data_IF_060360436083
#
_entry.id   IF_060360436083
#
_cell.length_a   1.000
_cell.length_b   1.000
_cell.length_c   1.000
_cell.angle_alpha   90.00
_cell.angle_beta   90.00
_cell.angle_gamma   90.00
#
_symmetry.space_group_name_H-M   'P 1'
#
loop_
_entity.id
_entity.type
_entity.pdbx_description
1 polymer ?
#
# COMPACT_ATOMS: atom_id res chain seq x y z
N UNK A 1 36.53 -3.94 42.05
CA UNK A 1 35.11 -3.25 42.21
C UNK A 1 35.58 -2.04 41.12
N UNK A 2 36.51 -1.57 40.66
CA UNK A 2 36.44 -0.63 40.06
C UNK A 2 36.37 -0.08 38.07
N UNK A 3 36.26 -1.56 38.08
CA UNK A 3 36.51 -1.87 36.23
C UNK A 3 34.57 -2.06 36.09
N UNK A 4 33.52 -2.36 37.02
CA UNK A 4 32.42 -1.94 36.36
C UNK A 4 31.56 -0.60 36.48
N UNK A 5 32.32 -0.12 37.45
CA UNK A 5 31.63 1.64 37.47
C UNK A 5 31.94 2.67 36.47
N UNK A 6 33.03 2.20 35.53
CA UNK A 6 33.36 2.94 34.17
C UNK A 6 32.86 2.36 32.95
N UNK A 7 32.10 1.39 32.72
CA UNK A 7 30.93 1.17 31.73
C UNK A 7 30.16 1.50 31.88
N UNK A 8 29.16 1.46 33.08
CA UNK A 8 28.22 2.22 33.20
C UNK A 8 28.20 3.76 32.89
N UNK A 9 29.01 4.42 33.58
CA UNK A 9 29.33 6.10 32.84
C UNK A 9 29.44 6.30 31.58
N UNK A 10 30.11 5.40 31.01
CA UNK A 10 30.17 5.71 29.20
C UNK A 10 28.69 5.36 28.33
N UNK A 11 28.43 4.05 28.96
CA UNK A 11 26.91 3.86 28.44
C UNK A 11 25.78 5.09 28.60
N UNK A 12 25.81 5.33 30.01
CA UNK A 12 24.98 7.01 30.34
C UNK A 12 25.14 7.88 29.46
N UNK A 13 26.67 8.30 29.23
CA UNK A 13 26.74 9.61 28.92
C UNK A 13 26.62 9.40 26.52
N UNK A 14 26.59 7.99 26.23
CA UNK A 14 25.94 7.71 25.21
C UNK A 14 24.80 7.84 24.73
N UNK A 15 23.80 7.32 25.85
CA UNK A 15 22.64 7.35 25.70
C UNK A 15 21.86 8.94 26.10
N UNK A 16 22.25 9.90 27.12
CA UNK A 16 22.23 11.20 26.99
C UNK A 16 22.53 11.69 26.00
N UNK A 17 23.90 11.70 24.86
CA UNK A 17 24.24 12.18 23.58
C UNK A 17 23.06 12.02 22.49
N UNK A 18 22.32 10.47 22.57
CA UNK A 18 21.48 9.91 21.56
C UNK A 18 20.17 10.83 21.89
N UNK A 19 19.82 11.31 22.94
CA UNK A 19 19.01 11.54 23.34
C UNK A 19 18.97 13.42 22.98
N UNK A 20 19.71 13.78 23.35
CA UNK A 20 19.98 15.35 22.99
C UNK A 20 19.96 15.36 21.08
N UNK A 21 21.00 14.18 20.21
CA UNK A 21 20.70 14.13 19.00
C UNK A 21 19.48 14.24 18.52
N UNK A 22 18.61 13.22 18.95
CA UNK A 22 17.12 12.96 18.80
C UNK A 22 16.73 14.03 19.15
N UNK A 23 16.88 14.99 19.84
CA UNK A 23 16.29 16.06 20.46
C UNK A 23 16.49 17.77 19.49
N UNK A 24 17.47 17.33 18.79
CA UNK A 24 18.08 18.54 18.49
C UNK A 24 18.41 18.27 16.50
N UNK A 25 17.80 17.15 16.07
CA UNK A 25 17.79 16.45 15.23
C UNK A 25 16.71 16.26 14.58
N UNK A 26 15.26 16.91 14.65
CA UNK A 26 13.68 17.65 14.22
C UNK A 26 14.05 18.68 13.36
N UNK A 27 14.82 18.39 11.49
CA UNK A 27 14.91 19.65 10.81
C UNK A 27 12.55 18.94 10.97
N UNK A 28 12.47 20.28 10.97
CA UNK A 28 10.42 20.63 10.69
C UNK A 28 10.73 20.42 9.56
N UNK A 29 9.78 19.63 8.81
CA UNK A 29 9.12 19.46 7.83
C UNK A 29 8.79 20.62 7.30
N UNK A 30 8.68 21.22 5.99
CA UNK A 30 8.23 22.34 5.00
C UNK A 30 6.97 22.06 4.79
N UNK A 31 5.76 22.79 6.05
CA UNK A 31 4.00 22.30 5.28
C UNK A 31 3.61 23.38 4.22
N UNK A 32 2.06 23.50 4.09
CA UNK A 32 1.94 24.21 3.27
C UNK A 32 1.45 25.86 3.90
N UNK A 33 1.52 25.72 5.27
CA UNK A 33 1.29 26.81 5.95
C UNK A 33 2.89 27.54 6.07
N UNK A 34 3.63 26.87 5.67
CA UNK A 34 4.97 27.70 6.40
C UNK A 34 5.70 28.31 5.63
N UNK A 35 6.22 29.40 5.89
CA UNK A 35 7.25 30.81 4.59
C UNK A 35 8.31 29.90 4.21
N UNK A 36 9.10 28.63 4.33
CA UNK A 36 9.95 28.17 3.93
C UNK A 36 9.30 27.33 2.62
N UNK A 37 7.17 27.67 2.42
CA UNK A 37 6.90 26.02 1.21
C UNK A 37 6.96 26.83 0.10
N UNK A 38 7.25 25.94 -0.72
CA UNK A 38 7.41 26.56 -2.76
C UNK A 38 6.57 27.20 -3.11
N UNK A 39 6.79 28.52 -3.62
CA UNK A 39 6.33 29.63 -3.77
C UNK A 39 4.84 28.99 -4.75
N UNK A 40 3.96 29.56 -5.30
CA UNK A 40 3.02 29.80 -6.41
C UNK A 40 3.78 29.08 -7.81
N UNK A 41 5.06 30.02 -8.23
CA UNK A 41 5.81 30.50 -9.02
C UNK A 41 6.74 28.97 -9.52
N UNK A 42 7.41 28.48 -8.00
CA UNK A 42 8.17 27.35 -7.65
C UNK A 42 7.27 25.82 -7.91
N UNK A 43 6.06 25.93 -7.91
CA UNK A 43 4.81 24.92 -7.43
C UNK A 43 4.36 24.48 -9.65
N UNK A 44 4.32 25.78 -9.95
CA UNK A 44 3.89 25.68 -11.04
C UNK A 44 4.85 25.01 -12.47
N UNK A 45 6.63 25.95 -11.89
CA UNK A 45 7.44 25.08 -12.67
C UNK A 45 7.76 23.35 -12.61
N UNK A 46 7.42 22.97 -10.95
CA UNK A 46 7.29 21.70 -10.80
C UNK A 46 6.48 21.12 -11.33
N UNK A 47 5.07 21.80 -11.47
CA UNK A 47 3.62 21.19 -12.16
C UNK A 47 4.47 21.07 -13.48
N UNK A 48 4.56 22.02 -14.74
CA UNK A 48 5.27 21.72 -15.88
C UNK A 48 6.31 20.62 -16.08
N UNK A 49 7.56 20.42 -15.09
CA UNK A 49 8.40 19.38 -15.00
C UNK A 49 7.30 18.09 -15.21
N UNK A 50 6.47 17.78 -14.24
CA UNK A 50 6.04 16.60 -14.28
C UNK A 50 4.78 16.52 -15.15
N UNK A 51 4.77 17.25 -16.49
CA UNK A 51 3.58 17.50 -17.46
C UNK A 51 2.11 17.80 -16.69
N UNK A 52 1.99 18.53 -16.19
CA UNK A 52 0.65 19.32 -15.53
C UNK A 52 -0.20 18.60 -14.55
N UNK A 53 0.61 16.91 -13.91
CA UNK A 53 0.49 16.14 -13.29
C UNK A 53 0.33 16.66 -11.65
N UNK A 54 1.00 17.96 -11.23
CA UNK A 54 0.85 18.13 -9.71
C UNK A 54 -0.78 18.54 -9.35
N UNK A 55 -1.38 17.99 -8.40
CA UNK A 55 -3.07 18.06 -8.17
C UNK A 55 -2.73 18.79 -6.94
N UNK A 56 -3.37 20.02 -6.21
CA UNK A 56 -3.87 20.55 -5.25
C UNK A 56 -4.98 20.06 -4.89
N UNK A 57 -5.04 18.96 -3.13
CA UNK A 57 -6.01 18.37 -3.13
C UNK A 57 -7.24 18.82 -2.88
N UNK A 58 -8.53 18.33 -3.38
CA UNK A 58 -9.49 19.23 -2.57
C UNK A 58 -10.25 18.19 -1.28
N UNK A 59 -10.80 18.45 -0.36
CA UNK A 59 -11.16 17.48 0.63
C UNK A 59 -12.36 16.48 -0.40
N UNK A 60 -12.39 15.65 0.60
CA UNK A 60 -13.16 14.26 0.09
C UNK A 60 -14.79 14.60 0.33
N UNK A 61 -15.29 15.31 0.76
CA UNK A 61 -16.74 15.32 1.49
C UNK A 61 -17.11 16.48 0.71
N UNK A 62 -16.06 17.84 0.42
CA UNK A 62 -16.28 18.96 -0.03
C UNK A 62 -16.79 19.40 -1.19
N UNK A 63 -17.73 18.48 -1.54
CA UNK A 63 -19.14 18.84 -2.54
C UNK A 63 -20.36 19.14 -1.93
N UNK A 64 -20.49 18.56 -0.46
CA UNK A 64 -21.10 18.61 -0.05
C UNK A 64 -21.60 19.79 1.18
N UNK A 65 -20.26 20.47 0.86
CA UNK A 65 -20.73 21.54 2.16
C UNK A 65 -20.27 22.92 1.31
N UNK A 66 -20.87 24.04 2.63
CA UNK A 66 -21.50 24.93 1.78
C UNK A 66 -20.45 26.10 1.65
N UNK A 67 -20.14 26.69 0.20
CA UNK A 67 -19.27 27.39 -0.60
C UNK A 67 -18.58 26.41 -1.53
N UNK A 68 -18.68 25.34 -1.56
CA UNK A 68 -18.30 24.44 -2.76
C UNK A 68 -19.68 23.45 -2.71
N UNK A 69 -20.87 23.80 -2.64
CA UNK A 69 -21.78 22.74 -2.46
C UNK A 69 -22.36 22.49 -4.00
N UNK A 70 -22.35 21.00 -4.24
CA UNK A 70 -22.76 20.22 -5.12
C UNK A 70 -24.03 19.31 -5.44
N UNK A 71 -25.55 19.84 -5.62
CA UNK A 71 -26.08 18.69 -5.32
C UNK A 71 -26.29 17.60 -6.17
N UNK A 72 -25.52 17.26 -7.06
CA UNK A 72 -25.51 16.05 -8.19
C UNK A 72 -24.15 15.61 -7.66
N UNK A 73 -23.05 16.27 -7.61
CA UNK A 73 -21.69 15.49 -7.07
C UNK A 73 -21.57 14.99 -5.46
N UNK A 74 -22.76 15.37 -4.45
CA UNK A 74 -22.42 15.08 -3.12
C UNK A 74 -24.30 13.88 -3.22
N UNK A 75 -25.06 13.83 -3.76
CA UNK A 75 -25.38 12.55 -3.95
C UNK A 75 -24.73 11.34 -4.82
N UNK A 76 -23.77 11.75 -5.49
CA UNK A 76 -23.25 10.65 -6.42
C UNK A 76 -22.29 10.00 -5.15
N UNK A 77 -21.52 11.08 -4.60
CA UNK A 77 -20.71 10.68 -3.37
C UNK A 77 -20.94 9.94 -2.29
N UNK A 78 -22.22 10.64 -2.06
CA UNK A 78 -23.40 9.61 -1.15
C UNK A 78 -23.39 8.49 -1.18
N UNK A 79 -23.97 8.04 -2.04
CA UNK A 79 -23.97 6.56 -3.11
C UNK A 79 -23.09 5.71 -3.00
N UNK A 80 -22.02 6.44 -3.58
CA UNK A 80 -20.58 5.84 -3.76
C UNK A 80 -19.31 5.53 -2.82
N UNK A 81 -19.42 6.49 -1.99
CA UNK A 81 -18.36 6.36 -0.53
C UNK A 81 -18.08 5.28 0.14
N UNK A 82 -18.64 4.41 -0.42
CA UNK A 82 -17.78 2.94 0.12
C UNK A 82 -17.62 1.78 -0.95
N UNK A 83 -17.58 2.47 -2.75
CA UNK A 83 -16.86 1.66 -3.75
C UNK A 83 -15.17 2.06 -3.62
N UNK A 84 -14.94 1.02 -3.89
CA UNK A 84 -13.25 0.89 -4.00
C UNK A 84 -13.77 1.50 -5.37
N UNK A 85 -13.76 0.83 -6.22
CA UNK A 85 -13.75 1.92 -7.28
C UNK A 85 -13.99 3.28 -7.95
N UNK A 86 -14.70 3.97 -7.43
CA UNK A 86 -15.58 5.37 -7.00
C UNK A 86 -13.72 5.92 -6.38
N UNK A 87 -13.34 5.32 -4.86
CA UNK A 87 -12.33 5.79 -3.83
C UNK A 87 -10.88 6.18 -5.01
N UNK A 88 -10.71 4.80 -5.13
CA UNK A 88 -9.65 4.64 -6.48
C UNK A 88 -9.42 5.73 -6.99
N UNK A 89 -10.04 6.58 -7.68
CA UNK A 89 -10.13 7.55 -8.95
C UNK A 89 -10.17 8.92 -8.43
N UNK A 90 -10.00 8.66 -7.21
CA UNK A 90 -9.96 9.95 -6.35
C UNK A 90 -8.36 10.55 -6.10
N UNK A 91 -7.59 11.61 -6.07
CA UNK A 91 -6.19 11.99 -5.24
C UNK A 91 -6.09 11.87 -4.24
N UNK A 92 -7.50 12.17 -3.02
CA UNK A 92 -7.23 12.88 -1.85
C UNK A 92 -7.86 11.52 -1.26
N UNK A 93 -8.54 10.56 -1.78
CA UNK A 93 -9.45 9.42 -1.37
C UNK A 93 -8.58 8.40 -0.72
N UNK A 94 -9.15 7.69 0.79
CA UNK A 94 -8.01 6.51 1.37
C UNK A 94 -9.90 5.26 1.53
N UNK A 95 -8.77 4.00 1.43
CA UNK A 95 -9.86 3.12 1.67
C UNK A 95 -10.72 3.25 2.83
N UNK A 96 -9.90 3.60 3.87
CA UNK A 96 -10.53 3.55 5.19
C UNK A 96 -10.86 4.87 5.94
N UNK A 97 -11.75 6.02 5.35
CA UNK A 97 -12.10 7.01 5.67
C UNK A 97 -11.82 7.79 6.58
N UNK A 98 -11.23 7.12 8.16
CA UNK A 98 -10.83 7.15 9.50
C UNK A 98 -9.13 8.21 9.28
N UNK A 99 -8.30 7.57 8.16
CA UNK A 99 -7.25 8.45 7.34
C UNK A 99 -7.29 9.60 6.95
N UNK A 100 -8.56 9.99 6.15
CA UNK A 100 -8.80 11.09 5.92
C UNK A 100 -9.86 12.44 6.97
N UNK A 101 -9.53 12.00 7.85
CA UNK A 101 -9.37 12.75 9.22
C UNK A 101 -7.90 12.70 9.85
N UNK A 102 -7.63 13.74 10.47
CA UNK A 102 -6.35 14.38 11.72
C UNK A 102 -7.03 15.20 12.98
N UNK A 103 -7.40 14.06 14.29
CA UNK A 103 -8.40 14.06 15.02
C UNK A 103 -9.75 14.71 14.80
N UNK A 104 -10.08 15.97 14.96
CA UNK A 104 -11.61 16.56 14.57
C UNK A 104 -11.34 17.04 13.37
N UNK A 105 -10.32 17.75 12.85
CA UNK A 105 -10.19 18.27 11.30
C UNK A 105 -10.35 17.38 10.09
N UNK A 106 -11.01 17.63 9.58
CA UNK A 106 -11.75 17.14 7.75
C UNK A 106 -12.80 17.03 7.50
N UNK A 107 -13.04 16.57 6.65
CA UNK A 107 -14.36 16.82 5.79
C UNK A 107 -14.94 15.39 5.35
N UNK A 108 -15.57 14.99 6.70
CA UNK A 108 -16.62 13.59 6.72
C UNK A 108 -17.73 13.61 5.50
N UNK A 109 -17.49 12.81 4.82
CA UNK A 109 -19.27 12.64 4.02
C UNK A 109 -20.13 12.98 4.78
N UNK A 110 -21.25 13.64 5.03
CA UNK A 110 -22.64 13.54 5.55
C UNK A 110 -23.14 12.20 5.43
N UNK A 111 -23.65 11.21 6.40
CA UNK A 111 -25.05 10.00 6.63
C UNK A 111 -25.79 10.30 7.54
N UNK A 112 -26.79 10.62 6.86
CA UNK A 112 -27.97 10.69 6.86
C UNK A 112 -28.31 9.90 8.31
N UNK A 113 -28.79 10.17 9.16
CA UNK A 113 -28.53 8.94 10.33
C UNK A 113 -30.01 8.35 9.85
N UNK A 114 -31.37 8.76 9.72
CA UNK A 114 -32.57 8.36 9.36
C UNK A 114 -32.70 8.58 8.23
N UNK A 115 -33.57 7.67 7.12
CA UNK A 115 -33.58 7.64 5.90
C UNK A 115 -33.50 8.62 3.95
N UNK A 116 -33.39 7.45 3.72
CA UNK A 116 -33.34 7.73 1.92
C UNK A 116 -31.84 8.88 1.30
N UNK A 117 -31.62 8.35 0.58
CA UNK A 117 -30.10 9.05 -0.07
C UNK A 117 -31.02 10.22 -0.84
N UNK A 118 -32.32 11.16 -0.23
CA UNK A 118 -33.20 12.42 -0.32
C UNK A 118 -32.03 13.99 -0.25
N UNK A 119 -32.79 15.07 -1.16
CA UNK A 119 -31.82 16.17 -1.23
C UNK A 119 -31.15 16.55 0.39
N UNK A 120 -30.02 15.72 0.25
CA UNK A 120 -29.15 16.79 1.31
C UNK A 120 -28.53 17.90 0.99
N UNK A 121 -29.28 19.01 1.83
CA UNK A 121 -29.34 19.92 1.74
C UNK A 121 -27.69 20.73 1.79
N UNK A 122 -26.98 21.42 2.06
CA UNK A 122 -25.34 21.84 2.10
C UNK A 122 -24.98 21.94 3.47
N UNK A 123 -23.98 20.79 3.85
CA UNK A 123 -23.26 20.52 5.47
C UNK A 123 -22.74 22.45 5.98
N UNK A 124 -23.41 23.03 6.75
CA UNK A 124 -22.76 23.98 7.61
C UNK A 124 -21.70 23.43 8.48
N UNK A 125 -20.19 24.03 8.47
CA UNK A 125 -19.11 23.98 9.33
C UNK A 125 -17.49 23.68 8.82
N UNK A 126 -16.72 23.41 9.19
CA UNK A 126 -15.57 23.45 8.54
C UNK A 126 -15.50 22.02 7.76
N UNK A 127 -15.20 22.43 6.84
CA UNK A 127 -14.63 21.00 5.55
C UNK A 127 -12.73 21.55 5.20
N UNK A 128 -11.85 20.37 5.89
CA UNK A 128 -10.82 20.70 6.10
C UNK A 128 -10.19 19.24 5.17
N UNK A 129 -9.03 19.19 4.57
CA UNK A 129 -7.94 18.24 4.14
C UNK A 129 -7.94 17.01 5.13
N UNK A 130 -8.07 17.43 6.77
CA UNK A 130 -7.54 16.71 7.96
C UNK A 130 -5.83 15.70 7.53
N UNK A 131 -6.49 14.53 7.41
CA UNK A 131 -4.93 13.46 7.10
C UNK A 131 -4.94 13.61 5.44
N UNK A 132 -5.63 14.14 4.75
CA UNK A 132 -5.31 13.82 3.18
C UNK A 132 -4.18 14.88 3.10
N UNK A 133 -3.28 14.02 2.21
CA UNK A 133 -2.19 15.13 1.32
C UNK A 133 -2.68 16.36 0.67
N UNK A 134 -2.08 17.63 0.79
CA UNK A 134 -2.31 18.80 0.63
C UNK A 134 -1.70 19.10 -1.15
N UNK A 135 -0.87 18.28 -1.30
CA UNK A 135 -0.53 18.13 -3.03
C UNK A 135 -0.36 16.85 -3.27
N UNK A 136 -0.52 16.43 -4.68
CA UNK A 136 -0.27 14.96 -4.73
C UNK A 136 0.30 14.89 -6.16
N UNK A 137 1.33 14.32 -6.65
CA UNK A 137 1.79 14.51 -8.19
C UNK A 137 1.21 12.66 -8.95
N UNK A 138 -0.15 13.10 -9.91
CA UNK A 138 -0.51 11.98 -10.47
C UNK A 138 0.93 11.16 -11.06
N UNK A 139 1.66 10.12 -11.03
CA UNK A 139 2.57 9.84 -11.61
C UNK A 139 2.05 8.98 -12.49
N UNK A 140 2.79 8.98 -14.01
CA UNK A 140 3.09 8.35 -15.10
C UNK A 140 4.17 7.69 -15.56
N UNK A 141 5.33 7.92 -15.19
CA UNK A 141 6.35 7.11 -15.26
C UNK A 141 7.17 7.48 -14.12
N UNK A 142 8.27 6.60 -14.09
CA UNK A 142 9.56 6.32 -12.62
C UNK A 142 9.95 7.75 -12.64
N UNK A 143 9.94 8.34 -14.32
CA UNK A 143 10.69 9.95 -13.84
C UNK A 143 9.99 10.91 -13.32
N UNK A 144 8.38 10.95 -13.04
CA UNK A 144 7.79 12.17 -12.23
C UNK A 144 7.55 11.85 -11.02
N UNK A 145 8.18 10.06 -10.44
CA UNK A 145 8.40 9.90 -9.42
C UNK A 145 9.58 10.45 -8.31
N UNK A 146 10.53 10.16 -9.62
CA UNK A 146 12.43 10.47 -8.94
C UNK A 146 12.21 12.30 -9.00
N UNK A 147 11.39 12.89 -9.95
CA UNK A 147 10.95 14.42 -10.10
C UNK A 147 10.65 14.90 -9.07
N UNK A 148 9.33 13.98 -8.40
CA UNK A 148 8.73 14.92 -7.11
C UNK A 148 9.49 14.14 -5.48
N UNK A 149 10.62 13.11 -5.87
CA UNK A 149 11.36 12.67 -4.60
C UNK A 149 12.45 13.65 -4.66
N UNK A 150 13.24 14.52 -5.47
CA UNK A 150 13.88 15.29 -5.15
C UNK A 150 13.30 16.83 -5.06
N UNK A 151 12.18 16.92 -6.17
CA UNK A 151 11.49 18.26 -5.22
C UNK A 151 10.97 18.11 -3.97
N UNK A 152 10.46 17.22 -3.20
CA UNK A 152 10.31 16.84 -2.16
C UNK A 152 11.43 17.01 -0.90
N UNK A 153 12.99 16.71 -1.18
CA UNK A 153 13.77 16.52 -0.52
C UNK A 153 14.25 18.26 -0.70
N UNK A 154 14.57 18.37 -2.04
CA UNK A 154 14.73 20.10 -2.02
C UNK A 154 13.81 21.42 -1.17
N UNK A 155 12.81 20.69 -1.07
CA UNK A 155 12.16 21.54 -0.10
C UNK A 155 11.46 20.95 1.41
N UNK A 156 12.52 20.08 1.67
CA UNK A 156 12.35 19.66 2.55
C UNK A 156 10.97 19.37 3.40
N UNK A 157 9.71 18.57 1.99
CA UNK A 157 8.40 18.48 2.47
C UNK A 157 8.08 17.18 3.00
N UNK A 158 7.09 17.24 3.58
CA UNK A 158 6.44 15.89 4.54
C UNK A 158 6.08 15.04 3.13
N UNK A 159 6.81 13.89 2.67
CA UNK A 159 6.74 12.77 1.69
C UNK A 159 6.17 11.53 1.93
N UNK A 160 4.77 11.82 0.97
CA UNK A 160 4.16 10.52 0.93
C UNK A 160 4.15 9.89 -0.71
N UNK A 161 4.04 8.21 -0.09
CA UNK A 161 3.44 7.50 -1.42
C UNK A 161 1.43 7.34 -1.42
N UNK A 162 1.15 7.34 -1.82
CA UNK A 162 -0.05 6.69 -2.07
C UNK A 162 -0.09 5.69 -3.38
N UNK A 163 -0.51 4.55 -3.26
CA UNK A 163 -1.17 3.56 -4.51
C UNK A 163 -2.64 3.70 -4.68
N UNK A 164 -2.98 2.84 -3.95
CA UNK A 164 -4.82 2.50 -3.74
C UNK A 164 -5.41 3.33 -2.79
N UNK A 165 -4.42 3.90 -1.46
CA UNK A 165 -5.37 4.21 -0.21
C UNK A 165 -5.70 3.01 1.16
N UNK A 166 -5.45 1.89 0.64
CA UNK A 166 -5.99 0.57 1.19
C UNK A 166 -5.05 0.60 2.15
N UNK A 167 -4.80 1.27 2.84
CA UNK A 167 -3.47 1.43 3.76
C UNK A 167 -4.02 1.16 5.18
N UNK A 168 -4.27 0.12 5.97
CA UNK A 168 -4.91 0.04 7.35
C UNK A 168 -4.28 1.03 8.40
N UNK A 169 -2.75 0.86 8.33
CA UNK A 169 -1.99 2.16 9.47
C UNK A 169 -2.14 3.36 9.03
N UNK A 170 -2.32 4.03 8.11
CA UNK A 170 -2.65 5.14 7.22
C UNK A 170 -1.33 5.95 7.13
N UNK A 171 -0.24 4.98 6.38
CA UNK A 171 1.02 4.87 6.06
C UNK A 171 0.91 5.82 4.44
N UNK A 172 0.09 5.82 3.94
CA UNK A 172 0.08 6.75 2.40
C UNK A 172 -0.67 7.87 2.62
N UNK A 173 -1.09 8.27 4.01
CA UNK A 173 -1.62 9.56 3.72
C UNK A 173 -0.94 10.44 5.12
N UNK A 174 -1.06 12.47 5.47
CA UNK A 174 -0.71 12.59 6.27
C UNK A 174 -1.08 14.32 6.35
N UNK A 175 -1.47 14.96 7.10
CA UNK A 175 -1.76 16.08 6.99
C UNK A 175 -0.47 16.78 6.67
N UNK A 176 -1.03 17.93 5.78
CA UNK A 176 0.59 18.38 5.21
C UNK A 176 1.31 17.86 4.05
N UNK A 177 1.32 16.61 4.04
CA UNK A 177 1.97 15.67 3.43
C UNK A 177 2.25 16.30 1.76
N UNK A 178 3.01 16.57 1.02
CA UNK A 178 3.27 16.25 -0.34
C UNK A 178 3.42 14.49 -0.97
N UNK A 179 2.43 14.08 -1.90
CA UNK A 179 2.57 12.57 -1.99
C UNK A 179 2.81 12.61 -3.62
N UNK A 180 3.37 11.24 -3.68
CA UNK A 180 3.01 11.09 -5.23
C UNK A 180 2.49 10.04 -5.34
N UNK A 181 1.28 9.82 -6.60
CA UNK A 181 0.08 8.81 -6.57
C UNK A 181 0.36 7.62 -7.48
N UNK A 182 0.88 6.95 -7.43
CA UNK A 182 1.18 5.97 -8.72
C UNK A 182 0.60 4.72 -9.20
N UNK A 183 -1.45 5.06 -8.95
CA UNK A 183 -2.50 4.05 -9.22
C UNK A 183 -2.31 4.44 -10.55
N UNK A 184 -1.87 5.34 -11.25
CA UNK A 184 -2.11 5.03 -12.75
C UNK A 184 -0.71 4.59 -13.67
N UNK A 185 0.17 4.05 -13.02
CA UNK A 185 1.21 3.41 -13.31
C UNK A 185 0.92 1.95 -13.70
N UNK A 186 0.03 1.81 -14.74
CA UNK A 186 -0.50 0.03 -14.24
C UNK A 186 -0.41 -0.86 -15.29
N UNK A 187 0.94 -0.70 -16.38
CA UNK A 187 1.30 -1.11 -17.60
C UNK A 187 2.06 -2.83 -16.80
N UNK A 188 0.90 -3.75 -17.93
CA UNK A 188 1.84 -5.17 -17.20
C UNK A 188 2.23 -5.73 -18.76
N UNK A 189 3.26 -6.29 -18.72
CA UNK A 189 3.99 -7.10 -19.81
C UNK A 189 4.08 -8.62 -19.65
N UNK A 190 3.82 -9.42 -20.62
CA UNK A 190 4.08 -11.08 -20.23
C UNK A 190 5.26 -11.54 -21.16
N UNK A 191 6.06 -12.12 -20.21
CA UNK A 191 7.44 -12.89 -20.42
C UNK A 191 7.55 -14.48 -20.67
N UNK A 192 7.05 -15.12 -21.50
CA UNK A 192 7.10 -16.27 -21.65
C UNK A 192 8.78 -16.63 -20.62
N UNK A 193 9.75 -16.34 -21.16
CA UNK A 193 11.11 -16.27 -20.95
C UNK A 193 11.35 -15.03 -20.40
N UNK A 194 12.24 -14.72 -18.71
CA UNK A 194 12.89 -13.69 -18.21
C UNK A 194 14.05 -14.39 -17.84
N UNK A 195 15.22 -13.75 -18.20
CA UNK A 195 16.75 -14.24 -17.84
C UNK A 195 17.05 -12.81 -16.62
N UNK A 196 17.59 -12.88 -15.84
CA UNK A 196 17.81 -11.98 -14.28
C UNK A 196 18.59 -11.32 -15.17
N UNK A 197 18.48 -10.04 -14.57
CA UNK A 197 19.59 -9.43 -15.46
C UNK A 197 20.74 -8.92 -14.24
N UNK A 198 22.11 -9.00 -14.39
CA UNK A 198 23.22 -8.47 -12.94
C UNK A 198 24.64 -8.83 -13.34
N UNK A 199 25.61 -8.05 -12.69
CA UNK A 199 27.08 -8.57 -12.85
C UNK A 199 27.14 -10.04 -12.87
N UNK A 200 26.49 -10.62 -11.61
CA UNK A 200 27.28 -11.83 -11.56
C UNK A 200 26.44 -12.89 -12.57
N UNK A 201 28.08 -14.02 -13.06
CA UNK A 201 28.34 -14.70 -14.02
C UNK A 201 26.91 -15.56 -14.10
N UNK A 202 26.59 -16.17 -12.32
CA UNK A 202 25.28 -16.89 -12.49
C UNK A 202 23.90 -16.38 -13.04
N UNK A 203 23.82 -14.88 -13.23
CA UNK A 203 22.33 -14.22 -13.33
C UNK A 203 21.94 -14.27 -14.59
N UNK A 204 23.12 -14.11 -15.86
CA UNK A 204 23.02 -14.27 -16.63
C UNK A 204 22.76 -15.54 -17.22
N UNK A 205 22.57 -16.62 -16.34
CA UNK A 205 22.16 -18.20 -16.30
C UNK A 205 20.50 -18.26 -15.89
N UNK A 206 20.82 -17.49 -14.96
CA UNK A 206 18.96 -18.12 -14.49
C UNK A 206 17.76 -17.39 -15.30
N UNK A 207 17.28 -18.38 -15.63
CA UNK A 207 15.80 -18.24 -16.22
C UNK A 207 14.78 -18.35 -15.64
N UNK A 208 13.55 -17.75 -15.68
CA UNK A 208 12.33 -17.69 -14.89
C UNK A 208 11.09 -17.71 -16.16
N UNK A 209 10.21 -18.82 -16.17
CA UNK A 209 9.32 -18.49 -17.35
C UNK A 209 8.20 -18.30 -16.91
N UNK A 210 7.35 -17.58 -17.13
CA UNK A 210 5.84 -16.67 -16.90
C UNK A 210 5.78 -15.61 -16.45
N UNK A 211 6.94 -14.92 -16.75
CA UNK A 211 7.14 -13.64 -15.56
C UNK A 211 6.40 -12.86 -16.06
N UNK A 212 5.70 -11.53 -15.30
CA UNK A 212 4.38 -10.81 -15.38
C UNK A 212 6.01 -9.70 -14.82
N UNK A 213 6.15 -8.74 -15.79
CA UNK A 213 6.51 -7.33 -15.23
C UNK A 213 5.31 -6.22 -15.28
N UNK A 214 4.96 -5.57 -14.49
CA UNK A 214 3.90 -4.95 -13.93
C UNK A 214 4.33 -3.45 -13.15
N UNK A 215 3.40 -2.45 -13.60
CA UNK A 215 3.71 -1.34 -12.72
C UNK A 215 3.04 -1.43 -11.26
N UNK A 216 2.97 -0.13 -10.70
CA UNK A 216 2.58 -0.53 -8.70
C UNK A 216 1.17 0.32 -8.86
N UNK A 217 0.77 0.47 -9.67
CA UNK A 217 -1.13 0.68 -10.25
C UNK A 217 -1.76 -0.27 -10.22
N UNK A 218 -1.06 -1.21 -10.54
CA UNK A 218 -1.96 -2.97 -10.87
C UNK A 218 -2.69 -3.08 -9.87
N UNK A 219 -3.98 -3.73 -9.59
CA UNK A 219 -4.67 -3.53 -9.17
C UNK A 219 -5.02 -5.68 -8.86
N UNK A 220 -4.81 -6.15 -8.12
CA UNK A 220 -5.23 -7.74 -7.71
C UNK A 220 -5.86 -8.30 -9.43
N UNK A 221 -7.43 -7.51 -9.01
CA UNK A 221 -7.85 -8.31 -9.95
C UNK A 221 -7.37 -8.48 -11.15
N UNK A 222 -6.85 -6.82 -11.80
CA UNK A 222 -6.32 -6.61 -13.26
C UNK A 222 -5.19 -7.85 -13.67
N UNK A 223 -4.25 -7.70 -12.40
CA UNK A 223 -3.35 -8.93 -12.78
C UNK A 223 -3.74 -10.45 -12.74
N UNK A 224 -4.51 -10.58 -11.67
CA UNK A 224 -5.48 -12.16 -12.28
C UNK A 224 -5.84 -12.35 -13.57
N UNK A 225 -6.73 -11.47 -13.80
CA UNK A 225 -7.45 -11.80 -15.32
C UNK A 225 -6.16 -11.36 -16.22
N UNK A 226 -5.14 -10.67 -16.13
CA UNK A 226 -3.56 -10.39 -17.27
C UNK A 226 -2.93 -12.00 -17.26
N UNK A 227 -2.70 -12.28 -15.77
CA UNK A 227 -2.55 -14.14 -15.98
C UNK A 227 -3.23 -14.94 -16.54
N UNK A 228 -4.22 -15.32 -16.38
CA UNK A 228 -5.43 -15.30 -16.59
C UNK A 228 -5.33 -16.12 -17.88
N UNK A 229 -5.34 -15.08 -18.94
CA UNK A 229 -5.08 -14.70 -20.47
C UNK A 229 -3.89 -15.95 -20.66
N UNK A 230 -2.64 -16.30 -20.28
CA UNK A 230 -1.67 -16.66 -20.71
C UNK A 230 -1.79 -17.97 -19.98
N UNK A 231 -2.63 -18.44 -19.48
CA UNK A 231 -3.14 -19.84 -18.65
C UNK A 231 -2.28 -19.70 -17.47
N UNK A 232 -2.12 -19.19 -16.50
CA UNK A 232 -1.71 -18.81 -15.66
C UNK A 232 -1.94 -18.29 -14.16
N UNK A 233 -1.88 -18.32 -12.73
CA UNK A 233 -2.53 -17.52 -12.09
C UNK A 233 -1.04 -17.25 -11.03
N UNK A 234 -1.31 -16.25 -10.54
CA UNK A 234 -0.34 -15.05 -9.38
C UNK A 234 -1.11 -15.29 -7.68
N UNK A 235 0.10 -15.60 -7.02
CA UNK A 235 0.04 -14.99 -5.44
C UNK A 235 -0.77 -13.90 -5.74
N UNK A 236 -1.53 -13.40 -5.34
CA UNK A 236 -2.65 -12.18 -5.39
C UNK A 236 -3.60 -12.01 -3.96
N UNK A 237 -3.70 -10.69 -3.42
CA UNK A 237 -4.21 -10.30 -2.30
C UNK A 237 -6.12 -10.49 -2.38
N UNK A 238 -6.48 -10.69 -1.45
CA UNK A 238 -7.97 -11.32 -1.57
C UNK A 238 -8.82 -10.05 -1.50
N UNK A 239 -8.85 -9.17 -1.52
CA UNK A 239 -9.41 -7.76 -2.39
C UNK A 239 -8.92 -7.57 -3.72
N UNK A 240 -10.07 -7.45 -4.89
CA UNK A 240 -9.99 -6.99 -6.24
C UNK A 240 -8.98 -5.92 -6.03
N UNK A 241 -9.23 -4.74 -5.25
CA UNK A 241 -9.35 -3.34 -5.39
C UNK A 241 -7.87 -2.86 -4.78
N UNK A 242 -7.26 -3.85 -4.23
CA UNK A 242 -5.95 -3.92 -3.55
C UNK A 242 -4.60 -3.38 -4.75
N UNK A 243 -3.88 -2.69 -4.37
CA UNK A 243 -2.93 -2.21 -5.61
C UNK A 243 -2.06 -3.46 -4.84
N UNK A 244 -1.98 -4.57 -5.67
CA UNK A 244 -1.10 -5.94 -5.31
C UNK A 244 0.51 -5.31 -5.49
N UNK A 245 1.17 -5.07 -6.40
CA UNK A 245 1.69 -4.53 -6.75
C UNK A 245 2.83 -3.75 -5.84
N UNK A 246 2.01 -2.47 -5.06
CA UNK A 246 2.24 -1.99 -4.05
C UNK A 246 2.49 -2.11 -2.48
N UNK A 247 2.11 -1.86 -1.43
CA UNK A 247 2.05 -2.36 -0.12
C UNK A 247 1.87 -3.23 0.51
N UNK A 248 0.47 -4.19 -0.22
CA UNK A 248 0.78 -5.70 -0.35
C UNK A 248 1.87 -6.33 -0.39
N UNK A 249 2.08 -6.76 -1.41
CA UNK A 249 3.82 -6.90 -2.38
C UNK A 249 5.06 -6.34 -1.35
N UNK A 250 4.74 -5.31 -1.13
CA UNK A 250 6.28 -4.48 -0.06
C UNK A 250 5.83 -5.22 1.17
N UNK A 251 5.07 -5.58 1.94
CA UNK A 251 4.49 -5.94 3.16
C UNK A 251 4.12 -7.14 3.55
N UNK A 252 5.03 -8.19 2.22
CA UNK A 252 4.83 -9.58 2.48
C UNK A 252 3.92 -10.57 1.23
N UNK A 253 2.68 -9.85 1.65
CA UNK A 253 1.65 -10.27 0.68
C UNK A 253 0.92 -12.12 0.63
N UNK A 254 -0.11 -11.73 1.85
CA UNK A 254 -0.89 -12.65 2.05
C UNK A 254 -2.01 -12.81 0.94
N UNK A 255 -1.92 -14.36 0.21
CA UNK A 255 -2.80 -14.20 -0.39
C UNK A 255 -3.75 -16.03 -0.89
N UNK A 256 -4.95 -16.24 -1.47
CA UNK A 256 -5.12 -17.71 -1.71
C UNK A 256 -3.59 -18.89 -1.93
N UNK A 257 -3.14 -18.21 -3.08
CA UNK A 257 -1.92 -19.36 -3.32
C UNK A 257 -0.91 -19.72 -2.49
N UNK A 258 -1.01 -18.83 -1.30
CA UNK A 258 0.52 -18.33 -0.69
C UNK A 258 0.76 -19.88 -0.13
N UNK A 259 -0.15 -20.72 0.01
CA UNK A 259 0.69 -21.96 0.80
C UNK A 259 0.91 -22.79 -0.10
N UNK A 260 0.79 -22.74 -1.19
CA UNK A 260 1.37 -23.69 -2.41
C UNK A 260 2.64 -22.69 -3.06
N UNK A 261 2.64 -21.44 -3.48
CA UNK A 261 3.58 -21.01 -3.90
C UNK A 261 4.62 -19.93 -3.14
N UNK A 262 4.29 -19.82 -1.93
CA UNK A 262 4.81 -18.66 -1.25
C UNK A 262 3.97 -17.71 -1.28
N UNK A 263 4.75 -16.79 -0.29
CA UNK A 263 3.90 -15.41 0.09
C UNK A 263 4.06 -14.44 -1.14
N UNK A 264 3.84 -13.24 -1.53
CA UNK A 264 3.82 -12.40 -2.38
C UNK A 264 4.84 -11.71 -2.71
N UNK A 265 5.40 -11.40 -1.57
CA UNK A 265 7.12 -11.10 -1.47
C UNK A 265 8.11 -12.55 -2.36
N UNK A 266 7.85 -13.80 -2.38
CA UNK A 266 8.27 -14.66 -2.60
C UNK A 266 8.37 -15.15 -3.94
N UNK A 267 7.55 -14.38 -4.43
CA UNK A 267 7.67 -14.47 -5.96
C UNK A 267 8.10 -13.65 -6.74
N UNK A 268 8.68 -12.59 -5.90
CA UNK A 268 9.07 -11.58 -6.61
C UNK A 268 10.64 -11.77 -7.66
N UNK A 269 11.29 -11.52 -8.61
CA UNK A 269 12.22 -11.79 -9.64
C UNK A 269 12.91 -10.07 -9.38
N UNK A 270 12.97 -9.23 -9.49
CA UNK A 270 13.15 -8.06 -9.94
C UNK A 270 12.23 -6.66 -9.46
N UNK A 271 12.87 -5.41 -8.86
CA UNK A 271 11.76 -4.34 -8.57
C UNK A 271 12.76 -3.24 -9.64
N UNK A 272 11.98 -2.12 -10.11
CA UNK A 272 12.53 -1.04 -10.46
C UNK A 272 12.16 -0.19 -9.09
N UNK A 273 13.02 0.50 -8.70
CA UNK A 273 12.46 1.65 -6.98
C UNK A 273 13.21 3.12 -7.57
N UNK A 274 12.63 3.97 -7.36
CA UNK A 274 13.29 5.25 -6.89
C UNK A 274 13.69 5.37 -5.77
N UNK A 275 14.62 5.36 -5.37
CA UNK A 275 15.57 6.10 -4.19
C UNK A 275 15.28 7.78 -3.36
N UNK A 276 15.45 7.63 -2.11
CA UNK A 276 15.25 9.11 -1.38
C UNK A 276 16.61 10.25 -2.07
N UNK A 277 17.52 9.44 -2.65
CA UNK A 277 18.49 9.94 -3.77
C UNK A 277 17.94 10.68 -5.37
N UNK A 278 16.66 10.28 -5.20
CA UNK A 278 16.06 10.68 -7.08
C UNK A 278 16.12 9.76 -7.51
N UNK A 279 17.19 8.48 -7.76
CA UNK A 279 17.85 8.01 -8.87
C UNK A 279 16.62 6.63 -8.71
N UNK A 280 16.85 5.76 -10.19
CA UNK A 280 16.11 4.83 -10.37
C UNK A 280 17.20 3.48 -10.92
N UNK A 281 16.60 2.80 -9.63
CA UNK A 281 17.92 1.54 -9.47
C UNK A 281 16.97 0.26 -10.36
N UNK A 282 17.33 -0.63 -10.22
CA UNK A 282 17.15 -1.79 -10.57
C UNK A 282 17.41 -2.49 -9.45
N UNK A 283 16.77 -3.81 -8.84
CA UNK A 283 17.12 -4.29 -7.61
C UNK A 283 16.57 -6.22 -7.75
N UNK A 284 17.60 -6.54 -7.65
CA UNK A 284 17.42 -8.31 -7.11
C UNK A 284 18.58 -8.82 -6.92
N UNK A 285 18.19 -10.34 -6.83
CA UNK A 285 19.24 -11.13 -6.28
C UNK A 285 20.83 -11.19 -6.53
N UNK A 286 21.08 -10.24 -7.37
CA UNK A 286 22.67 -9.72 -7.91
C UNK A 286 23.10 -8.60 -8.26
N UNK A 287 21.96 -7.97 -7.85
CA UNK A 287 22.12 -6.26 -8.03
C UNK A 287 21.63 -5.67 -6.93
N UNK A 288 22.28 -5.08 -5.94
CA UNK A 288 21.81 -4.34 -4.59
C UNK A 288 21.25 -5.15 -3.86
N UNK A 289 21.55 -6.27 -3.09
CA UNK A 289 21.19 -7.17 -2.69
C UNK A 289 20.67 -7.18 -1.22
N UNK A 290 21.24 -5.91 -0.31
CA UNK A 290 20.37 -5.62 0.46
C UNK A 290 19.10 -4.57 0.46
N UNK A 291 18.83 -4.12 -0.99
CA UNK A 291 17.83 -3.07 -0.90
C UNK A 291 16.59 -3.95 -1.63
N UNK A 292 17.16 -5.14 -2.42
CA UNK A 292 15.58 -6.00 -2.92
C UNK A 292 15.58 -6.96 -1.39
N UNK A 293 16.47 -7.67 -0.62
CA UNK A 293 16.10 -8.04 0.97
C UNK A 293 14.75 -7.09 1.17
N UNK A 294 15.20 -6.09 1.22
CA UNK A 294 14.60 -4.84 1.68
C UNK A 294 13.12 -4.95 1.72
N UNK A 295 12.93 -4.45 0.46
CA UNK A 295 11.66 -4.42 -0.02
C UNK A 295 10.51 -5.40 -0.34
N UNK A 296 11.44 -6.82 0.20
CA UNK A 296 10.61 -8.32 0.20
C UNK A 296 10.24 -8.28 1.46
N UNK A 297 9.26 -7.62 2.02
CA UNK A 297 8.85 -7.54 3.60
C UNK A 297 8.78 -6.26 4.65
N UNK A 298 10.16 -5.55 4.14
CA UNK A 298 10.57 -4.27 5.08
C UNK A 298 9.07 -3.08 4.77
N UNK A 299 8.54 -3.52 3.67
CA UNK A 299 7.00 -2.16 3.38
C UNK A 299 7.95 -1.08 2.81
N UNK A 300 7.29 0.31 2.33
CA UNK A 300 8.13 1.01 1.71
C UNK A 300 8.45 2.19 1.54
N UNK A 301 9.70 1.88 2.97
CA UNK A 301 10.20 3.00 3.66
C UNK A 301 11.51 2.88 2.62
N UNK A 302 12.20 2.09 1.97
CA UNK A 302 13.00 1.98 1.19
C UNK A 302 13.36 2.41 -0.42
N UNK A 303 12.09 3.11 -0.58
CA UNK A 303 12.10 3.40 -1.78
C UNK A 303 10.62 3.63 -2.66
N UNK A 304 10.47 4.20 -3.93
CA UNK A 304 9.06 4.31 -4.32
C UNK A 304 9.01 3.44 -5.28
N UNK A 305 8.69 1.91 -5.07
CA UNK A 305 8.30 1.28 -6.71
C UNK A 305 7.91 1.63 -7.73
N UNK A 306 8.17 1.13 -8.89
CA UNK A 306 7.82 1.97 -10.00
C UNK A 306 7.73 0.63 -10.80
N UNK A 307 8.31 -0.69 -10.79
CA UNK A 307 7.74 -1.64 -11.67
C UNK A 307 7.85 -2.66 -10.62
N UNK A 308 7.70 -4.19 -10.76
CA UNK A 308 7.83 -5.55 -10.63
C UNK A 308 8.05 -6.22 -11.48
N UNK A 309 9.25 -7.29 -11.46
CA UNK A 309 9.19 -8.57 -12.08
C UNK A 309 8.72 -10.09 -11.19
N UNK A 310 7.38 -10.30 -11.51
CA UNK A 310 6.54 -11.22 -11.08
C UNK A 310 6.71 -12.50 -11.36
N UNK A 311 6.90 -13.77 -10.58
CA UNK A 311 6.18 -14.78 -11.06
C UNK A 311 5.00 -15.36 -11.02
N UNK A 312 4.55 -15.87 -12.17
CA UNK A 312 3.10 -16.74 -12.51
C UNK A 312 3.72 -17.81 -12.20
N UNK A 313 2.58 -18.62 -12.03
CA UNK A 313 2.20 -20.40 -12.25
C UNK A 313 1.26 -20.71 -12.89
N UNK A 314 1.62 -22.03 -13.18
CA UNK A 314 0.38 -22.50 -14.19
C UNK A 314 -1.13 -22.56 -13.81
N UNK A 315 -1.77 -22.50 -14.55
CA UNK A 315 -3.23 -22.45 -13.97
C UNK A 315 -3.55 -24.23 -13.44
N UNK A 316 -4.05 -23.99 -12.37
CA UNK A 316 -4.38 -25.67 -11.36
C UNK A 316 -5.27 -25.74 -11.92
N UNK A 317 -5.65 -27.18 -12.79
CA UNK A 317 -6.60 -28.30 -13.05
C UNK A 317 -7.98 -27.80 -12.24
N UNK A 318 -7.76 -27.95 -10.63
CA UNK A 318 -8.96 -27.45 -9.97
C UNK A 318 -8.63 -26.82 -9.18
N UNK A 319 -9.68 -25.57 -8.42
CA UNK A 319 -9.80 -24.83 -7.19
C UNK A 319 -10.92 -25.22 -6.32
N UNK A 320 -10.61 -26.64 -4.89
CA UNK A 320 -11.80 -26.53 -4.25
C UNK A 320 -11.78 -25.45 -2.99
N UNK A 321 -12.81 -25.20 -2.81
CA UNK A 321 -12.97 -24.51 -1.21
C UNK A 321 -14.45 -25.22 -0.36
N UNK A 322 -14.08 -24.97 0.70
CA UNK A 322 -15.14 -26.32 1.75
C UNK A 322 -15.30 -24.69 2.32
N UNK A 323 -16.89 -24.56 2.90
CA UNK A 323 -17.12 -23.82 3.75
C UNK A 323 -18.13 -24.95 4.51
N UNK A 324 -17.84 -24.87 6.06
CA UNK A 324 -18.58 -25.63 6.99
C UNK A 324 -18.98 -24.30 8.04
N UNK A 325 -20.07 -24.68 8.45
CA UNK A 325 -20.49 -23.86 9.74
C UNK A 325 -21.08 -24.76 11.07
N UNK A 326 -20.15 -24.54 12.08
CA UNK A 326 -20.30 -25.52 13.30
C UNK A 326 -21.49 -24.15 14.53
N UNK A 327 -22.60 -25.13 14.50
CA UNK A 327 -23.57 -24.74 15.44
C UNK A 327 -23.73 -25.17 16.90
N UNK A 328 -22.81 -25.01 18.11
CA UNK A 328 -22.27 -25.35 19.12
C UNK A 328 -23.28 -25.07 19.88
N UNK A 329 -24.66 -25.93 20.24
CA UNK A 329 -25.82 -25.89 20.76
C UNK A 329 -25.17 -25.82 22.68
N UNK A 330 -24.64 -25.22 23.48
CA UNK A 330 -24.43 -25.57 24.84
C UNK A 330 -23.42 -24.35 25.56
N UNK A 331 -22.77 -25.12 26.74
CA UNK A 331 -22.06 -23.96 27.28
C UNK A 331 -20.75 -23.26 26.30
N UNK A 332 -20.02 -22.83 27.00
CA UNK A 332 -18.65 -21.94 26.01
C UNK A 332 -17.58 -23.33 26.09
N UNK A 333 -17.87 -24.67 26.36
CA UNK A 333 -16.80 -25.65 26.64
C UNK A 333 -16.94 -26.42 25.58
N UNK A 334 -17.63 -26.30 24.90
CA UNK A 334 -18.15 -27.46 23.66
C UNK A 334 -17.87 -26.32 22.27
N UNK A 335 -17.41 -25.05 22.60
CA UNK A 335 -17.40 -23.93 21.26
C UNK A 335 -15.45 -23.85 21.19
N UNK A 336 -14.99 -23.92 22.63
CA UNK A 336 -13.77 -23.93 22.64
C UNK A 336 -13.05 -25.37 22.11
N UNK A 337 -13.46 -26.45 22.66
CA UNK A 337 -13.06 -27.55 21.93
C UNK A 337 -13.18 -27.65 20.61
N UNK A 338 -14.26 -27.49 19.90
CA UNK A 338 -14.39 -27.20 18.48
C UNK A 338 -13.40 -26.49 17.77
N UNK A 339 -13.14 -25.11 18.54
CA UNK A 339 -12.54 -24.35 18.29
C UNK A 339 -10.91 -24.94 17.99
N UNK A 340 -10.64 -25.72 18.98
CA UNK A 340 -9.37 -26.04 19.46
C UNK A 340 -9.65 -27.65 18.56
N UNK A 341 -10.46 -28.07 18.15
CA UNK A 341 -10.29 -29.50 17.23
C UNK A 341 -9.90 -28.47 15.62
N UNK A 342 -10.37 -27.26 14.98
CA UNK A 342 -10.41 -26.94 13.82
C UNK A 342 -8.76 -26.41 13.54
N UNK A 343 -8.48 -25.67 14.94
CA UNK A 343 -7.32 -25.23 14.82
C UNK A 343 -6.08 -26.06 14.57
N UNK A 344 -6.20 -27.37 15.24
CA UNK A 344 -5.12 -28.94 15.07
C UNK A 344 -5.79 -29.45 13.96
N UNK A 345 -6.91 -29.58 12.78
CA UNK A 345 -7.37 -29.37 11.70
C UNK A 345 -6.24 -28.73 10.50
N UNK A 346 -5.60 -27.84 11.09
CA UNK A 346 -4.98 -26.85 9.95
C UNK A 346 -4.06 -27.08 9.47
N UNK A 347 -2.61 -28.01 10.62
CA UNK A 347 -1.88 -28.38 9.95
C UNK A 347 -1.55 -29.52 9.21
N UNK A 348 -2.42 -30.31 9.44
CA UNK A 348 -2.71 -31.72 8.50
C UNK A 348 -3.10 -31.54 6.80
N UNK A 349 -4.24 -30.54 7.18
CA UNK A 349 -4.75 -29.95 6.26
C UNK A 349 -3.92 -29.42 4.68
N UNK A 350 -2.95 -28.48 5.56
CA UNK A 350 -1.48 -27.94 4.87
C UNK A 350 -0.83 -28.89 4.21
N UNK A 351 -0.14 -29.92 5.55
CA UNK A 351 0.60 -31.12 4.94
C UNK A 351 0.63 -31.88 4.49
N UNK A 352 -0.80 -32.07 3.86
CA UNK A 352 -1.23 -33.63 3.48
C UNK A 352 -2.21 -33.22 1.88
N UNK A 353 -1.61 -32.74 1.04
CA UNK A 353 -2.26 -33.00 -0.58
C UNK A 353 -3.74 -33.67 -1.08
N UNK A 354 -4.63 -33.64 -0.54
CA UNK A 354 -5.48 -33.76 -1.04
C UNK A 354 -6.61 -34.89 -0.32
N UNK A 355 -6.44 -35.31 1.14
CA UNK A 355 -7.27 -35.64 2.04
C UNK A 355 -7.47 -35.29 3.21
N UNK A 356 -8.53 -34.81 3.98
CA UNK A 356 -8.41 -35.03 5.22
C UNK A 356 -9.58 -35.57 5.70
N UNK A 357 -9.28 -36.76 6.84
CA UNK A 357 -10.86 -36.91 7.03
C UNK A 357 -10.74 -36.53 8.35
N UNK A 358 -11.91 -35.80 8.72
CA UNK A 358 -12.48 -34.85 9.62
C UNK A 358 -12.92 -35.69 11.05
N UNK A 359 -12.74 -35.55 12.11
CA UNK A 359 -13.08 -36.59 13.32
C UNK A 359 -14.10 -35.64 13.67
N UNK A 360 -15.11 -36.49 14.27
CA UNK A 360 -16.70 -35.70 14.48
C UNK A 360 -16.11 -34.74 15.40
N UNK A 361 -16.86 -33.76 15.34
CA UNK A 361 -17.00 -32.44 15.88
C UNK A 361 -17.78 -32.88 16.92
N UNK A 362 -17.37 -32.21 18.33
CA UNK A 362 -18.23 -32.73 19.19
C UNK A 362 -19.77 -31.87 19.53
N UNK A 363 -20.04 -30.68 18.03
CA UNK A 363 -20.89 -30.22 17.80
C UNK A 363 -21.97 -30.69 16.83
N UNK A 364 -22.99 -31.31 16.88
CA UNK A 364 -23.73 -31.55 16.09
C UNK A 364 -24.78 -30.90 15.87
#
# INVERSE_FOLDING_TARGET
MNFLLHSYSILFILSILSIVAALNATKTYCLPSSPCFPSPQDLQKFNTSVGGRLIKTVPYGAVCYEGSYDEEACRELLLRKAEAGFRLRLPGALMSANWEMDGEEGCPVPVPLNESVGAVGPVKGKCELGGMSSYIVNASCPLDVAKTVNFAAKWKLRFRVKNTGHDATGRSAGKGTFAVWTHYMNRMVWHDTFTLPGPRKSCGKTKFSRVIEAGPGVLTQALNEFAWKHGAVVVGAFCPSVGITGGWLLGGGLGWFSPVYGMGVDNVLMFEVVTADGRIRRVNKCQEEDLFWALRGGGGAFGVMTRVWYQAHPEPQGVGYFVGQVDCKGNGTAFAEAVGRMVDLQVPLRGQGHTVRLPPLPCS
#
